data_IF_012325010214
#
_entry.id   IF_012325010214
#
_cell.length_a   1.000
_cell.length_b   1.000
_cell.length_c   1.000
_cell.angle_alpha   90.00
_cell.angle_beta   90.00
_cell.angle_gamma   90.00
#
_symmetry.space_group_name_H-M   'P 1'
#
loop_
_entity.id
_entity.type
_entity.pdbx_description
1 polymer ?
#
# COMPACT_ATOMS: atom_id res chain seq x y z
N UNK A 1 -3.19 -1.90 21.22
CA UNK A 1 -4.90 -1.98 21.39
C UNK A 1 -4.74 -0.35 21.57
N UNK A 2 -5.15 0.38 22.48
CA UNK A 2 -5.45 2.11 22.99
C UNK A 2 -4.95 2.92 21.85
N UNK A 3 -3.75 2.52 21.10
CA UNK A 3 -2.71 3.35 19.86
C UNK A 3 -4.17 3.11 18.94
N UNK A 4 -4.25 2.02 18.48
CA UNK A 4 -4.86 2.03 17.37
C UNK A 4 -5.96 2.56 16.91
N UNK A 5 -7.02 2.31 18.34
CA UNK A 5 -8.19 2.96 18.09
C UNK A 5 -8.04 4.51 18.85
N UNK A 6 -7.13 4.89 19.44
CA UNK A 6 -6.91 6.72 19.20
C UNK A 6 -6.64 6.91 17.70
N UNK A 7 -5.66 6.19 17.11
CA UNK A 7 -5.09 7.09 15.95
C UNK A 7 -6.43 6.61 14.78
N UNK A 8 -7.31 5.99 14.89
CA UNK A 8 -8.55 5.74 14.06
C UNK A 8 -9.54 7.06 13.98
N UNK A 9 -9.78 7.00 15.40
CA UNK A 9 -10.66 8.09 16.18
C UNK A 9 -9.64 9.52 15.72
N UNK A 10 -8.48 9.70 15.42
CA UNK A 10 -7.94 10.92 15.25
C UNK A 10 -8.09 11.23 13.67
N UNK A 11 -7.59 10.03 12.90
CA UNK A 11 -8.12 10.24 11.15
C UNK A 11 -9.63 10.80 11.33
N UNK A 12 -10.56 10.17 11.72
CA UNK A 12 -11.90 10.39 11.93
C UNK A 12 -12.17 11.74 12.27
N UNK A 13 -11.48 12.28 13.13
CA UNK A 13 -11.92 13.52 13.76
C UNK A 13 -11.48 14.79 12.32
N UNK A 14 -10.39 14.74 11.99
CA UNK A 14 -9.30 15.44 11.17
C UNK A 14 -10.21 14.97 9.81
N UNK A 15 -10.16 14.01 9.14
CA UNK A 15 -10.54 13.49 7.50
C UNK A 15 -12.11 13.35 7.44
N UNK A 16 -12.86 13.25 8.71
CA UNK A 16 -14.28 12.91 8.69
C UNK A 16 -14.91 11.35 7.60
N UNK A 17 -15.53 11.75 6.59
CA UNK A 17 -15.68 10.44 5.61
C UNK A 17 -15.23 10.22 4.57
N UNK A 18 -13.92 10.78 4.42
CA UNK A 18 -12.78 10.40 3.36
C UNK A 18 -11.92 9.63 4.27
N UNK A 19 -11.95 9.07 5.83
CA UNK A 19 -11.33 8.33 6.33
C UNK A 19 -11.35 6.72 6.07
N UNK A 20 -10.13 6.16 5.21
CA UNK A 20 -10.60 4.95 5.25
C UNK A 20 -9.98 4.10 6.08
N UNK A 21 -10.45 3.23 6.50
CA UNK A 21 -10.09 2.52 8.23
C UNK A 21 -9.01 1.56 7.63
N UNK A 22 -7.85 1.34 7.45
CA UNK A 22 -7.00 1.10 6.81
C UNK A 22 -5.91 0.90 7.61
N UNK A 23 -5.14 -0.11 8.39
CA UNK A 23 -4.38 0.12 9.00
C UNK A 23 -2.91 -0.38 8.33
N UNK A 24 -2.07 1.01 8.01
CA UNK A 24 -0.91 0.89 7.64
C UNK A 24 0.42 0.59 8.90
N UNK A 25 0.45 0.33 9.52
CA UNK A 25 1.86 -0.09 10.37
C UNK A 25 2.90 0.52 10.14
N UNK A 26 3.55 1.32 11.87
CA UNK A 26 4.86 1.51 11.37
C UNK A 26 5.86 0.62 10.66
N UNK A 27 6.66 0.88 9.45
CA UNK A 27 7.77 0.27 9.49
C UNK A 27 7.07 -0.74 8.34
N UNK A 28 5.23 -0.49 7.78
CA UNK A 28 4.99 -1.79 7.52
C UNK A 28 5.06 -2.87 8.33
N UNK A 29 5.14 -2.94 9.25
CA UNK A 29 5.17 -4.19 10.25
C UNK A 29 3.87 -4.47 11.08
N UNK A 30 3.75 -5.41 11.44
CA UNK A 30 2.57 -5.58 12.48
C UNK A 30 2.69 -7.22 13.34
N UNK A 31 2.91 -7.31 14.27
CA UNK A 31 2.86 -8.76 15.26
C UNK A 31 1.62 -9.85 14.62
N UNK A 32 1.83 -10.72 14.40
CA UNK A 32 0.44 -11.66 13.74
C UNK A 32 -0.58 -11.71 15.06
N UNK A 33 -0.08 -12.12 16.31
CA UNK A 33 -0.97 -11.79 17.41
C UNK A 33 -2.06 -10.64 17.40
N UNK A 34 -1.54 -9.60 16.80
CA UNK A 34 -2.64 -8.15 16.26
C UNK A 34 -3.54 -8.09 15.28
N UNK A 35 -3.27 -8.96 14.57
CA UNK A 35 -4.23 -8.54 13.34
C UNK A 35 -5.40 -9.37 13.82
N UNK A 36 -5.40 -10.16 14.27
CA UNK A 36 -7.13 -10.67 15.17
C UNK A 36 -8.42 -9.53 15.44
N UNK A 37 -7.73 -8.61 15.86
CA UNK A 37 -7.94 -7.46 16.81
C UNK A 37 -8.48 -6.46 15.82
N UNK A 38 -7.90 -6.31 14.74
CA UNK A 38 -7.93 -5.09 14.25
C UNK A 38 -9.41 -4.66 13.86
N UNK A 39 -10.79 -5.61 13.10
CA UNK A 39 -12.05 -5.45 13.17
C UNK A 39 -12.55 -5.29 14.05
N UNK A 40 -12.55 -5.73 15.39
CA UNK A 40 -12.97 -5.20 16.96
C UNK A 40 -12.50 -3.93 17.15
N UNK A 41 -11.49 -3.37 16.10
CA UNK A 41 -11.24 -1.88 16.42
C UNK A 41 -11.31 -1.00 15.50
N UNK A 42 -12.12 -1.47 15.01
CA UNK A 42 -13.08 -0.71 13.44
C UNK A 42 -12.33 -0.38 11.89
N UNK A 43 -10.59 -1.25 12.35
CA UNK A 43 -9.88 -1.50 10.90
C UNK A 43 -10.96 -2.62 10.70
N UNK A 44 -11.05 -2.07 8.96
CA UNK A 44 -11.46 -3.02 8.06
C UNK A 44 -10.39 -3.49 6.52
N UNK A 45 -9.31 -2.53 6.95
CA UNK A 45 -8.22 -3.27 5.81
C UNK A 45 -6.84 -2.76 6.54
N UNK A 46 -5.90 -3.95 6.24
CA UNK A 46 -4.77 -3.91 6.76
C UNK A 46 -3.62 -3.56 5.28
N UNK A 47 -2.55 -2.99 5.16
CA UNK A 47 -1.27 -3.06 4.40
C UNK A 47 -0.11 -2.81 4.71
N UNK A 48 0.37 -3.79 4.54
CA UNK A 48 1.99 -3.92 4.66
C UNK A 48 2.91 -3.82 3.80
N UNK A 49 4.36 -4.37 3.87
CA UNK A 49 5.15 -4.67 2.90
C UNK A 49 5.24 -6.25 2.50
N UNK A 50 5.99 -6.40 1.11
CA UNK A 50 5.62 -7.64 0.31
C UNK A 50 4.61 -8.47 0.08
N UNK A 51 4.49 -9.44 -0.34
CA UNK A 51 3.45 -10.08 -0.64
C UNK A 51 2.75 -11.05 0.47
N UNK A 52 1.18 -10.74 0.57
CA UNK A 52 0.20 -11.41 1.33
C UNK A 52 0.14 -12.85 1.26
N UNK A 53 0.20 -13.40 2.18
CA UNK A 53 -0.26 -14.82 2.60
C UNK A 53 -1.29 -15.64 2.33
N UNK A 54 -2.82 -14.49 2.65
CA UNK A 54 -4.08 -14.88 2.34
C UNK A 54 -4.32 -13.29 2.07
N UNK A 55 -5.77 -13.10 1.42
CA UNK A 55 -6.21 -11.53 1.27
C UNK A 55 -7.12 -11.50 2.54
N UNK A 56 -7.76 -12.42 3.01
CA UNK A 56 -8.47 -12.37 4.51
C UNK A 56 -7.84 -13.03 5.96
N UNK A 57 -6.35 -12.09 6.59
CA UNK A 57 -6.04 -12.87 7.09
C UNK A 57 -6.82 -13.03 8.76
N UNK A 58 -7.79 -12.32 8.84
CA UNK A 58 -9.37 -12.80 9.70
C UNK A 58 -10.76 -12.16 9.12
N UNK A 59 -11.39 -12.56 9.81
CA UNK A 59 -13.16 -12.02 9.52
C UNK A 59 -13.55 -10.81 9.49
N UNK A 60 -13.79 -10.01 8.61
CA UNK A 60 -14.36 -8.68 8.78
C UNK A 60 -13.01 -8.01 8.16
N UNK A 61 -11.56 -8.29 7.74
CA UNK A 61 -10.37 -7.82 7.37
C UNK A 61 -9.81 -8.02 5.70
N UNK A 62 -9.72 -7.29 4.93
CA UNK A 62 -9.13 -7.30 3.49
C UNK A 62 -7.20 -7.13 4.29
N UNK A 63 -6.37 -7.71 3.64
CA UNK A 63 -5.64 -7.18 3.65
C UNK A 63 -4.98 -7.33 1.90
N UNK A 64 -4.07 -5.74 1.29
CA UNK A 64 -3.77 -5.27 0.44
C UNK A 64 -2.54 -4.47 0.61
N UNK A 65 -1.38 -4.95 0.34
CA UNK A 65 -0.07 -4.63 0.73
C UNK A 65 0.78 -3.99 -0.56
N UNK A 66 1.70 -3.12 0.40
CA UNK A 66 2.68 -2.17 -0.80
C UNK A 66 3.86 -3.52 -1.62
N UNK A 67 4.02 -3.30 -2.86
CA UNK A 67 5.13 -4.39 -2.95
C UNK A 67 6.55 -3.66 -3.50
N UNK A 68 6.51 -2.49 -4.49
CA UNK A 68 7.45 -2.09 -5.01
C UNK A 68 7.61 -0.13 -3.86
N UNK A 69 8.98 -0.26 -3.21
CA UNK A 69 9.38 0.90 -1.90
C UNK A 69 10.58 1.62 -3.16
N UNK A 70 10.34 2.64 -3.82
CA UNK A 70 11.12 3.67 -4.54
C UNK A 70 12.30 4.06 -3.59
N UNK A 71 12.41 3.88 -2.61
CA UNK A 71 13.57 4.68 -1.77
C UNK A 71 14.65 3.93 -1.09
N UNK A 72 15.91 3.84 -1.78
CA UNK A 72 16.87 3.12 -0.96
C UNK A 72 17.44 3.03 0.41
N UNK A 73 16.85 2.36 1.16
CA UNK A 73 16.90 2.51 2.73
C UNK A 73 18.42 2.08 3.38
N UNK A 74 19.02 1.51 2.67
CA UNK A 74 20.77 1.21 2.96
C UNK A 74 21.38 1.94 2.16
N UNK A 75 21.12 3.11 1.71
CA UNK A 75 22.47 4.17 0.79
C UNK A 75 21.11 5.65 1.28
N UNK A 76 21.76 6.57 2.00
CA UNK A 76 21.22 7.91 2.42
C UNK A 76 19.75 8.24 2.64
N UNK A 77 18.89 7.02 2.43
CA UNK A 77 17.23 6.73 2.35
C UNK A 77 16.93 7.57 1.95
N UNK A 78 17.45 7.81 0.24
CA UNK A 78 16.99 8.51 -0.99
C UNK A 78 16.13 7.84 -1.92
N UNK A 79 15.28 8.62 -3.20
CA UNK A 79 15.22 7.89 -4.25
C UNK A 79 16.30 6.96 -4.81
N UNK A 80 15.79 5.84 -4.94
CA UNK A 80 16.44 4.92 -5.93
C UNK A 80 16.78 4.97 -7.19
N UNK A 81 16.05 5.80 -7.94
CA UNK A 81 16.30 6.56 -9.08
C UNK A 81 15.19 5.68 -9.95
N UNK A 82 15.11 6.32 -11.32
CA UNK A 82 13.32 5.74 -11.94
C UNK A 82 13.88 4.09 -12.41
N UNK A 83 15.29 4.28 -12.63
CA UNK A 83 15.41 2.87 -13.60
C UNK A 83 14.94 1.70 -12.28
N UNK A 84 15.42 1.86 -11.22
CA UNK A 84 15.33 0.74 -10.63
C UNK A 84 14.20 0.20 -10.11
N UNK A 85 13.57 1.74 -9.81
CA UNK A 85 11.45 1.87 -9.25
C UNK A 85 10.91 1.40 -10.19
N UNK A 86 11.44 1.31 -11.91
CA UNK A 86 10.54 0.81 -12.99
C UNK A 86 10.99 -0.60 -12.62
N UNK A 87 12.47 -1.02 -12.85
CA UNK A 87 12.65 -2.71 -12.97
C UNK A 87 11.79 -3.20 -12.04
N UNK A 88 11.85 -2.67 -10.68
CA UNK A 88 11.16 -3.06 -9.26
C UNK A 88 9.60 -3.54 -9.16
N UNK A 89 8.90 -2.41 -10.40
CA UNK A 89 7.30 -2.86 -10.15
C UNK A 89 7.22 -3.19 -11.87
N UNK A 90 8.23 -3.57 -12.89
CA UNK A 90 7.93 -4.62 -13.78
C UNK A 90 8.38 -6.16 -12.98
N UNK A 91 9.34 -6.22 -12.52
CA UNK A 91 9.48 -7.56 -11.59
C UNK A 91 7.96 -8.23 -10.86
N UNK A 92 7.84 -7.19 -10.05
CA UNK A 92 6.21 -7.66 -9.91
C UNK A 92 5.57 -8.02 -10.50
N UNK A 93 4.79 -6.81 -11.23
CA UNK A 93 4.24 -7.53 -12.56
C UNK A 93 4.24 -8.70 -13.11
N UNK A 94 5.27 -9.43 -13.47
CA UNK A 94 5.62 -10.41 -14.08
C UNK A 94 5.98 -11.68 -13.03
N UNK A 95 5.92 -10.83 -11.93
CA UNK A 95 5.88 -11.91 -11.14
C UNK A 95 4.11 -12.56 -10.48
N UNK A 96 3.01 -11.63 -10.52
CA UNK A 96 1.71 -11.53 -11.17
C UNK A 96 1.57 -12.59 -12.21
N UNK A 97 2.02 -12.12 -13.10
CA UNK A 97 1.73 -12.91 -14.33
C UNK A 97 2.25 -13.92 -14.53
N UNK A 98 3.10 -14.43 -14.21
CA UNK A 98 3.35 -15.83 -13.76
C UNK A 98 2.84 -16.80 -12.84
N UNK A 99 1.95 -16.27 -12.40
CA UNK A 99 1.52 -16.67 -11.03
C UNK A 99 2.50 -17.17 -9.49
N UNK A 100 3.76 -16.39 -9.66
CA UNK A 100 4.67 -16.37 -8.51
C UNK A 100 4.14 -15.81 -7.22
N UNK A 101 3.44 -14.85 -7.19
CA UNK A 101 2.63 -14.09 -6.09
C UNK A 101 1.11 -14.24 -6.71
N UNK A 102 -0.05 -13.57 -5.81
CA UNK A 102 -1.06 -13.73 -6.13
C UNK A 102 -1.68 -12.39 -6.75
N UNK A 103 -2.02 -13.22 -7.80
CA UNK A 103 -2.54 -12.61 -9.40
C UNK A 103 -3.38 -11.79 -8.75
N UNK A 104 -4.37 -12.00 -8.05
CA UNK A 104 -5.23 -11.11 -7.65
C UNK A 104 -5.14 -9.77 -6.74
N UNK A 105 -4.24 -9.47 -6.03
CA UNK A 105 -3.40 -8.92 -5.03
C UNK A 105 -3.45 -7.47 -5.83
N UNK A 106 -3.66 -6.79 -6.31
CA UNK A 106 -2.86 -5.32 -6.79
C UNK A 106 -1.67 -4.89 -7.11
N UNK A 107 -1.01 -4.54 -7.51
CA UNK A 107 0.12 -4.23 -7.38
C UNK A 107 0.37 -2.59 -7.19
N UNK A 108 1.03 -2.51 -5.10
CA UNK A 108 0.97 -1.13 -4.64
C UNK A 108 2.79 -0.91 -4.62
N UNK A 109 2.65 0.40 -4.96
CA UNK A 109 3.65 1.44 -4.82
C UNK A 109 3.39 2.10 -3.36
N UNK A 110 4.69 2.35 -2.85
CA UNK A 110 4.40 2.71 -1.98
C UNK A 110 5.47 4.47 -1.72
N UNK A 111 4.65 5.17 -1.36
CA UNK A 111 5.03 6.66 -1.12
C UNK A 111 5.40 7.37 0.26
N UNK A 112 6.68 7.60 0.56
CA UNK A 112 7.36 8.49 2.06
C UNK A 112 7.22 9.82 1.41
N UNK A 113 5.88 10.82 1.17
CA UNK A 113 6.17 11.79 0.95
C UNK A 113 6.89 12.69 2.30
N UNK A 114 7.07 12.28 3.04
CA UNK A 114 7.75 13.53 4.15
C UNK A 114 9.45 13.31 3.61
N UNK A 115 9.98 12.51 2.98
CA UNK A 115 11.65 11.98 2.44
C UNK A 115 11.64 11.56 1.16
N UNK A 116 10.19 12.47 0.57
CA UNK A 116 10.66 12.18 -1.54
C UNK A 116 11.17 13.49 -1.83
N UNK A 117 12.29 13.24 -2.53
CA UNK A 117 12.93 14.38 -3.46
C UNK A 117 12.40 14.94 -4.53
N UNK A 118 12.46 15.96 -5.44
CA UNK A 118 11.61 16.26 -6.84
C UNK A 118 11.81 15.35 -7.80
N UNK A 119 12.75 14.93 -7.67
CA UNK A 119 12.77 13.23 -8.51
C UNK A 119 12.06 12.32 -8.69
N UNK A 120 11.81 11.74 -7.28
CA UNK A 120 10.70 10.86 -6.83
C UNK A 120 9.55 11.50 -7.23
N UNK A 121 9.43 12.54 -7.15
CA UNK A 121 7.35 13.27 -7.47
C UNK A 121 7.89 13.36 -8.96
N UNK A 122 8.83 13.47 -10.15
CA UNK A 122 8.70 13.60 -11.27
C UNK A 122 8.46 12.41 -11.84
N UNK A 123 9.47 11.42 -11.10
CA UNK A 123 9.26 9.72 -11.38
C UNK A 123 7.44 9.67 -11.12
N UNK A 124 7.08 9.37 -10.15
CA UNK A 124 5.50 9.19 -9.97
C UNK A 124 4.37 9.85 -11.37
N UNK A 125 4.45 11.16 -11.30
CA UNK A 125 3.79 12.06 -12.13
C UNK A 125 4.18 11.79 -14.16
N UNK A 126 5.61 10.88 -14.29
CA UNK A 126 5.58 10.83 -15.31
C UNK A 126 5.03 9.26 -15.35
N UNK A 127 5.36 8.19 -14.80
CA UNK A 127 4.62 6.62 -14.92
C UNK A 127 3.46 7.22 -14.74
N UNK A 128 2.40 7.88 -13.91
CA UNK A 128 1.01 8.14 -14.29
C UNK A 128 0.54 8.38 -15.76
N UNK A 129 1.49 9.56 -15.90
CA UNK A 129 0.86 9.91 -17.46
C UNK A 129 1.36 9.09 -18.16
N UNK A 130 2.39 8.35 -18.38
CA UNK A 130 2.74 7.13 -19.48
C UNK A 130 1.51 6.24 -18.88
N UNK A 131 1.05 5.53 -17.95
CA UNK A 131 0.12 4.63 -17.71
C UNK A 131 -1.20 4.67 -17.48
N UNK A 132 -1.67 6.01 -17.17
CA UNK A 132 -3.16 5.67 -16.96
C UNK A 132 -4.10 5.89 -18.28
N UNK A 133 -3.67 6.15 -19.54
CA UNK A 133 -4.41 5.97 -20.35
C UNK A 133 -4.39 4.38 -20.62
N UNK A 134 -3.23 3.67 -20.65
CA UNK A 134 -2.81 2.50 -21.16
C UNK A 134 -3.78 1.36 -21.11
N UNK A 135 -4.46 0.85 -22.16
CA UNK A 135 -5.42 -0.33 -22.04
C UNK A 135 -4.84 -1.22 -21.03
N UNK A 136 -3.53 -1.93 -20.77
CA UNK A 136 -3.12 -3.43 -19.84
C UNK A 136 -3.36 -2.34 -18.35
N UNK A 137 -3.37 -1.05 -18.29
CA UNK A 137 -3.00 -0.96 -16.75
C UNK A 137 -4.66 0.25 -16.12
N UNK A 138 -4.90 0.03 -15.16
CA UNK A 138 -5.80 0.27 -14.51
C UNK A 138 -5.07 0.50 -13.08
N UNK A 139 -5.28 2.20 -12.83
CA UNK A 139 -5.30 2.30 -11.45
C UNK A 139 -6.24 2.32 -10.31
N UNK A 140 -6.32 1.97 -9.41
CA UNK A 140 -7.00 1.70 -8.32
C UNK A 140 -7.22 2.68 -7.23
N UNK A 141 -8.39 3.38 -7.02
CA UNK A 141 -8.15 3.81 -5.70
C UNK A 141 -8.38 3.24 -4.21
N UNK A 142 -8.38 3.72 -3.06
CA UNK A 142 -7.80 2.83 -1.73
C UNK A 142 -9.21 2.51 -1.63
N UNK A 143 -10.17 2.72 -2.04
CA UNK A 143 -11.54 2.59 -1.26
C UNK A 143 -11.89 1.78 -2.29
N UNK A 144 -12.00 1.37 -3.64
CA UNK A 144 -12.03 0.38 -4.37
C UNK A 144 -11.28 -0.80 -4.33
N UNK A 145 -10.15 -0.29 -3.70
CA UNK A 145 -9.29 -1.97 -3.63
C UNK A 145 -9.17 -2.44 -2.25
N UNK A 146 -10.10 -1.57 -1.00
CA UNK A 146 -10.39 -2.34 0.24
C UNK A 146 -12.07 -2.39 0.07
N UNK A 147 -12.81 -2.28 -1.07
CA UNK A 147 -14.12 -2.17 -1.40
C UNK A 147 -14.90 -1.62 -0.20
N UNK A 148 -14.40 -0.48 0.15
CA UNK A 148 -15.17 0.36 1.07
C UNK A 148 -15.88 1.63 0.36
N UNK A 149 -16.84 1.60 0.54
CA UNK A 149 -17.76 2.59 -0.07
C UNK A 149 -18.12 4.30 1.09
N UNK A 150 -17.38 4.75 0.60
CA UNK A 150 -17.63 6.14 1.39
C UNK A 150 -18.48 7.19 0.81
#
# INVERSE_FOLDING_TARGET
AKQLVYGLERLIEVAGEMTIPVLVPPWNRIAPAFIPLLPGHGYAGLSTYGHRRTDRPTEGLLQVNCHVDPIDWRNERKFMGAGRALDALIDHLKCRRLGKVDADEPTGLLTHHAIWTDEAFKFIIQLLSETRQHPAVQWLRAQDVFGLRV
#
